data_IF_109837261582
#
_entry.id   IF_109837261582
#
_cell.length_a   1.000
_cell.length_b   1.000
_cell.length_c   1.000
_cell.angle_alpha   90.00
_cell.angle_beta   90.00
_cell.angle_gamma   90.00
#
_symmetry.space_group_name_H-M   'P 1'
#
loop_
_entity.id
_entity.type
_entity.pdbx_description
1 polymer ?
#
# COMPACT_ATOMS: atom_id res chain seq x y z
N UNK A 1 -25.57 -41.46 -12.01
CA UNK A 1 -24.64 -40.75 -11.60
C UNK A 1 -25.70 -39.53 -10.51
N UNK A 2 -24.58 -39.43 -9.37
CA UNK A 2 -25.03 -38.57 -7.92
C UNK A 2 -25.14 -37.25 -8.65
N UNK A 3 -26.32 -36.71 -8.22
CA UNK A 3 -26.77 -35.06 -8.53
C UNK A 3 -25.99 -33.83 -8.26
N UNK A 4 -25.26 -34.20 -7.15
CA UNK A 4 -23.82 -33.74 -7.06
C UNK A 4 -22.70 -33.95 -8.12
N UNK A 5 -22.39 -34.72 -8.48
CA UNK A 5 -21.19 -35.43 -9.40
C UNK A 5 -21.81 -34.52 -11.07
N UNK A 6 -23.12 -34.19 -11.51
CA UNK A 6 -23.59 -33.78 -12.40
C UNK A 6 -23.09 -32.42 -12.19
N UNK A 7 -23.28 -31.81 -11.18
CA UNK A 7 -23.79 -29.70 -10.86
C UNK A 7 -21.98 -29.63 -11.22
N UNK A 8 -21.14 -30.58 -10.30
CA UNK A 8 -20.02 -30.33 -10.07
C UNK A 8 -19.12 -30.71 -12.33
N UNK A 9 -19.65 -31.69 -12.65
CA UNK A 9 -19.43 -31.55 -13.96
C UNK A 9 -20.08 -30.15 -14.93
N UNK A 10 -20.65 -30.14 -14.49
CA UNK A 10 -21.42 -28.76 -15.32
C UNK A 10 -20.91 -27.77 -15.44
N UNK A 11 -20.45 -27.78 -13.77
CA UNK A 11 -19.71 -26.09 -13.58
C UNK A 11 -18.59 -26.27 -14.31
N UNK A 12 -17.78 -27.45 -14.26
CA UNK A 12 -16.00 -27.83 -14.42
C UNK A 12 -16.37 -27.40 -16.16
N UNK A 13 -17.34 -27.86 -16.74
CA UNK A 13 -17.51 -27.42 -17.97
C UNK A 13 -17.96 -26.14 -18.67
N UNK A 14 -18.79 -25.14 -17.95
CA UNK A 14 -18.97 -23.82 -18.02
C UNK A 14 -17.57 -23.05 -17.63
N UNK A 15 -16.98 -23.11 -16.61
CA UNK A 15 -15.87 -22.86 -16.00
C UNK A 15 -14.91 -22.87 -17.35
N UNK A 16 -14.63 -23.57 -18.10
CA UNK A 16 -13.85 -24.52 -19.14
C UNK A 16 -13.62 -23.56 -19.88
N UNK A 17 -14.94 -23.22 -20.95
CA UNK A 17 -15.53 -22.73 -21.75
C UNK A 17 -15.55 -21.14 -21.47
N UNK A 18 -15.69 -20.77 -20.48
CA UNK A 18 -15.26 -19.46 -19.86
C UNK A 18 -13.63 -19.01 -20.00
N UNK A 19 -13.12 -19.92 -19.12
CA UNK A 19 -11.49 -19.81 -19.43
C UNK A 19 -11.37 -19.85 -20.96
N UNK A 20 -11.22 -20.74 -21.46
CA UNK A 20 -10.99 -20.71 -23.05
C UNK A 20 -11.58 -19.50 -23.71
N UNK A 21 -12.59 -18.54 -23.61
CA UNK A 21 -13.40 -17.71 -23.68
C UNK A 21 -12.63 -16.59 -23.60
N UNK A 22 -12.09 -16.10 -22.38
CA UNK A 22 -11.49 -15.19 -22.12
C UNK A 22 -10.00 -15.53 -22.35
N UNK A 23 -9.28 -16.48 -22.39
CA UNK A 23 -7.78 -16.68 -23.07
C UNK A 23 -7.80 -16.34 -24.61
N UNK A 24 -8.79 -16.99 -25.64
CA UNK A 24 -8.81 -16.17 -26.76
C UNK A 24 -8.57 -15.44 -26.85
N UNK A 25 -9.52 -14.42 -25.90
CA UNK A 25 -9.97 -12.73 -26.60
C UNK A 25 -8.53 -12.16 -26.01
N UNK A 26 -7.58 -12.41 -25.26
CA UNK A 26 -7.01 -11.85 -24.18
C UNK A 26 -5.15 -11.81 -24.71
N UNK A 27 -5.27 -12.94 -25.59
CA UNK A 27 -3.91 -13.34 -25.95
C UNK A 27 -3.50 -12.75 -27.02
N UNK A 28 -4.08 -11.68 -28.18
CA UNK A 28 -3.79 -10.85 -29.68
C UNK A 28 -3.25 -9.91 -29.35
N UNK A 29 -4.33 -9.21 -28.42
CA UNK A 29 -3.93 -7.47 -28.44
C UNK A 29 -4.25 -6.91 -26.88
N UNK A 30 -4.63 -7.38 -25.98
CA UNK A 30 -4.91 -6.77 -24.66
C UNK A 30 -3.36 -6.14 -23.53
N UNK A 31 -2.53 -7.21 -23.28
CA UNK A 31 -1.46 -6.78 -21.90
C UNK A 31 -0.56 -5.38 -22.36
N UNK A 32 -0.18 -5.45 -23.65
CA UNK A 32 0.36 -4.09 -24.37
C UNK A 32 -0.08 -2.76 -24.61
N UNK A 33 -1.42 -2.72 -24.70
CA UNK A 33 -2.54 -1.42 -25.24
C UNK A 33 -3.43 -1.34 -24.23
N UNK A 34 -3.99 -1.99 -23.47
CA UNK A 34 -5.50 -2.33 -22.51
C UNK A 34 -5.05 -2.83 -21.27
N UNK A 35 -3.81 -2.24 -20.31
CA UNK A 35 -3.63 -2.71 -19.12
C UNK A 35 -5.11 -2.95 -18.26
N UNK A 36 -5.92 -1.73 -18.46
CA UNK A 36 -7.32 -1.85 -17.55
C UNK A 36 -8.18 -3.23 -17.84
N UNK A 37 -8.18 -3.66 -19.30
CA UNK A 37 -9.18 -4.73 -19.48
C UNK A 37 -8.44 -6.23 -19.22
N UNK A 38 -6.79 -6.15 -19.14
CA UNK A 38 -6.40 -7.11 -18.58
C UNK A 38 -6.29 -7.57 -17.45
N UNK A 39 -6.36 -5.94 -16.43
CA UNK A 39 -6.59 -5.81 -14.83
C UNK A 39 -7.89 -6.78 -14.70
N UNK A 40 -8.57 -6.40 -14.99
CA UNK A 40 -10.61 -6.03 -14.68
C UNK A 40 -10.46 -8.12 -15.27
N UNK A 41 -9.73 -8.60 -16.24
CA UNK A 41 -9.88 -9.88 -16.77
C UNK A 41 -9.02 -10.79 -15.73
N UNK A 42 -7.84 -10.76 -15.35
CA UNK A 42 -7.49 -11.13 -14.47
C UNK A 42 -7.94 -11.58 -12.96
N UNK A 43 -9.05 -10.17 -12.48
CA UNK A 43 -9.60 -10.08 -11.32
C UNK A 43 -10.77 -10.89 -11.70
N UNK A 44 -10.84 -10.92 -12.91
CA UNK A 44 -12.22 -12.21 -13.36
C UNK A 44 -11.95 -13.74 -13.28
N UNK A 45 -10.60 -13.65 -13.88
CA UNK A 45 -9.81 -15.22 -13.57
C UNK A 45 -10.04 -16.04 -12.75
N UNK A 46 -9.39 -15.30 -11.16
CA UNK A 46 -9.17 -15.61 -10.00
C UNK A 46 -10.50 -15.77 -9.30
N UNK A 47 -11.15 -14.98 -9.54
CA UNK A 47 -12.56 -15.39 -8.94
C UNK A 47 -13.20 -16.28 -9.28
N UNK A 48 -13.11 -16.30 -10.80
CA UNK A 48 -13.75 -17.48 -10.82
C UNK A 48 -13.24 -18.59 -10.86
N UNK A 49 -11.95 -18.93 -10.19
CA UNK A 49 -11.15 -19.72 -10.32
C UNK A 49 -11.45 -20.32 -8.34
N UNK A 50 -11.44 -18.74 -7.66
CA UNK A 50 -11.62 -18.94 -6.30
C UNK A 50 -13.02 -19.45 -6.18
N UNK A 51 -14.13 -18.78 -6.74
CA UNK A 51 -16.04 -19.39 -6.57
C UNK A 51 -15.74 -20.77 -7.35
N UNK A 52 -14.98 -21.48 -7.82
CA UNK A 52 -14.64 -23.00 -8.13
C UNK A 52 -14.57 -23.94 -7.63
N UNK A 53 -12.93 -23.41 -6.86
CA UNK A 53 -12.16 -24.03 -5.59
C UNK A 53 -13.33 -24.10 -4.26
N UNK A 54 -13.98 -23.29 -3.99
CA UNK A 54 -14.77 -22.94 -2.55
C UNK A 54 -16.46 -23.74 -2.97
N UNK A 55 -16.58 -24.00 -4.45
CA UNK A 55 -17.77 -24.40 -4.94
C UNK A 55 -17.35 -25.91 -4.57
N UNK A 56 -16.45 -26.39 -5.31
CA UNK A 56 -15.92 -27.98 -5.40
C UNK A 56 -15.16 -28.64 -3.74
N UNK A 57 -15.21 -27.85 -3.07
CA UNK A 57 -14.24 -28.00 -1.98
C UNK A 57 -15.04 -26.84 -0.36
N UNK A 58 -16.29 -26.68 -0.18
CA UNK A 58 -16.69 -25.28 0.58
C UNK A 58 -16.25 -25.82 2.02
N UNK A 59 -15.77 -26.99 2.44
CA UNK A 59 -14.96 -27.65 2.89
C UNK A 59 -14.18 -26.28 3.76
N UNK A 60 -13.42 -26.19 2.52
CA UNK A 60 -11.97 -25.27 3.02
C UNK A 60 -12.55 -23.58 2.95
N UNK A 61 -13.45 -23.66 3.71
CA UNK A 61 -14.11 -22.16 4.26
C UNK A 61 -14.82 -22.81 5.28
N UNK A 62 -14.79 -23.65 6.18
CA UNK A 62 -15.02 -24.14 6.93
C UNK A 62 -14.69 -23.38 7.87
N UNK A 63 -15.58 -21.89 9.09
CA UNK A 63 -14.19 -21.44 9.64
C UNK A 63 -13.75 -22.26 11.12
N UNK A 64 -14.40 -23.88 10.96
CA UNK A 64 -14.35 -24.95 11.96
C UNK A 64 -13.02 -25.30 11.68
N UNK A 65 -12.65 -25.80 10.50
CA UNK A 65 -11.44 -26.41 9.91
C UNK A 65 -10.29 -25.95 10.22
N UNK A 66 -9.05 -26.80 10.70
CA UNK A 66 -8.20 -26.66 10.72
C UNK A 66 -7.28 -26.75 9.80
N UNK A 67 -6.29 -25.92 9.82
CA UNK A 67 -5.15 -25.87 8.31
C UNK A 67 -4.30 -26.85 8.46
N UNK A 68 -4.59 -28.05 7.44
CA UNK A 68 -3.27 -28.80 6.87
C UNK A 68 -2.20 -28.55 6.31
N UNK A 69 -0.97 -29.63 6.04
CA UNK A 69 -0.06 -29.82 5.13
C UNK A 69 -0.69 -29.51 3.89
N UNK A 70 -1.86 -29.80 3.06
CA UNK A 70 -2.36 -29.49 1.87
C UNK A 70 -2.41 -28.12 1.64
N UNK A 71 -2.64 -27.36 3.31
CA UNK A 71 -3.38 -25.87 2.57
C UNK A 71 -1.46 -25.22 2.69
N UNK A 72 -0.83 -25.56 3.10
CA UNK A 72 0.47 -25.44 3.20
C UNK A 72 1.22 -25.61 2.13
N UNK A 73 0.82 -26.44 0.69
CA UNK A 73 1.26 -26.85 -0.30
C UNK A 73 0.64 -26.14 -1.04
N UNK A 74 -0.68 -25.16 -1.52
CA UNK A 74 -1.25 -24.47 -1.93
C UNK A 74 -0.76 -22.95 -2.13
N UNK A 75 -0.64 -22.94 -1.05
CA UNK A 75 0.59 -21.99 -0.25
C UNK A 75 1.33 -21.72 -1.24
N UNK A 76 2.48 -22.52 -1.17
CA UNK A 76 3.66 -22.86 -2.07
C UNK A 76 3.54 -22.52 -3.51
N UNK A 77 2.84 -23.48 -3.91
CA UNK A 77 2.15 -23.54 -5.48
C UNK A 77 1.78 -22.05 -5.49
N UNK A 78 0.88 -21.61 -5.48
CA UNK A 78 0.57 -19.85 -5.64
C UNK A 78 1.78 -18.73 -5.23
N UNK A 79 2.49 -19.41 -4.31
CA UNK A 79 3.49 -18.19 -4.42
C UNK A 79 4.45 -18.64 -5.44
N UNK A 80 4.94 -19.76 -5.77
CA UNK A 80 5.92 -20.33 -6.82
C UNK A 80 5.33 -19.75 -7.73
N UNK A 81 4.22 -20.01 -8.07
CA UNK A 81 3.47 -19.41 -9.59
C UNK A 81 3.98 -18.11 -9.78
N UNK A 82 3.72 -17.44 -8.57
CA UNK A 82 3.56 -16.25 -8.71
C UNK A 82 4.91 -15.23 -8.81
N UNK A 83 5.53 -15.85 -8.27
CA UNK A 83 6.96 -14.93 -8.53
C UNK A 83 7.59 -15.55 -9.89
N UNK A 84 7.67 -16.99 -10.56
CA UNK A 84 7.56 -16.76 -11.60
C UNK A 84 6.92 -16.38 -12.81
N UNK A 85 5.65 -15.61 -12.43
CA UNK A 85 4.77 -14.68 -13.70
C UNK A 85 5.52 -13.66 -13.21
N UNK A 86 4.85 -12.84 -12.38
CA UNK A 86 5.97 -11.35 -11.67
C UNK A 86 7.07 -11.13 -12.59
N UNK A 87 8.37 -12.23 -12.36
CA UNK A 87 9.90 -12.14 -12.65
C UNK A 87 9.57 -12.10 -13.95
N UNK A 88 8.89 -12.86 -15.12
CA UNK A 88 9.11 -13.23 -16.31
C UNK A 88 8.41 -11.91 -16.92
N UNK A 89 6.92 -11.24 -16.02
CA UNK A 89 6.27 -9.78 -16.31
C UNK A 89 7.30 -8.85 -16.58
N UNK A 90 8.59 -8.75 -16.02
CA UNK A 90 9.49 -7.29 -15.78
C UNK A 90 9.93 -7.67 -17.09
N UNK A 91 9.22 -6.18 -17.41
CA UNK A 91 9.71 -5.97 -19.50
C UNK A 91 10.49 -4.05 -19.25
N UNK A 92 10.08 -3.33 -18.15
CA UNK A 92 10.47 -2.01 -18.48
C UNK A 92 10.18 -1.96 -16.59
N UNK A 93 10.73 -0.64 -16.02
CA UNK A 93 10.40 0.20 -14.96
C UNK A 93 9.26 -0.43 -14.45
N UNK A 94 8.43 0.49 -15.21
CA UNK A 94 6.83 0.64 -15.21
C UNK A 94 6.25 1.80 -14.80
N UNK A 95 6.68 2.27 -13.53
CA UNK A 95 6.55 4.14 -12.93
C UNK A 95 7.68 4.61 -13.32
N UNK A 96 7.81 5.79 -13.46
CA UNK A 96 8.85 6.83 -13.72
C UNK A 96 9.52 7.26 -11.99
N UNK A 97 8.93 6.56 -10.74
CA UNK A 97 9.54 6.62 -9.56
C UNK A 97 10.64 5.62 -9.40
N UNK A 98 10.59 4.08 -10.24
CA UNK A 98 11.56 3.24 -10.20
C UNK A 98 12.68 3.65 -10.92
N UNK A 99 12.59 4.18 -12.11
CA UNK A 99 13.23 4.75 -12.76
C UNK A 99 14.30 5.85 -11.91
N UNK A 100 13.78 6.57 -11.07
CA UNK A 100 14.40 7.31 -10.22
C UNK A 100 14.88 6.81 -9.01
N UNK A 101 14.14 5.90 -8.32
CA UNK A 101 15.29 4.99 -7.82
C UNK A 101 16.68 4.58 -8.13
N UNK A 102 16.36 4.14 -9.14
CA UNK A 102 17.73 3.06 -10.29
C UNK A 102 18.71 5.02 -10.04
N UNK A 103 18.09 6.00 -10.64
CA UNK A 103 19.17 6.83 -11.14
C UNK A 103 19.97 7.42 -9.83
N UNK A 104 19.05 7.27 -8.22
CA UNK A 104 19.86 7.72 -7.35
C UNK A 104 20.58 6.90 -7.23
N UNK A 105 20.66 5.47 -7.09
CA UNK A 105 21.92 4.85 -7.02
C UNK A 105 22.83 5.03 -8.20
N UNK A 106 22.32 5.65 -9.14
CA UNK A 106 23.64 6.03 -10.22
C UNK A 106 24.49 7.01 -9.63
N UNK A 107 23.63 8.24 -8.96
CA UNK A 107 24.23 9.32 -8.56
C UNK A 107 24.89 8.90 -7.35
N UNK A 108 24.33 8.22 -6.55
CA UNK A 108 25.11 7.63 -4.82
C UNK A 108 26.19 7.30 -5.20
N UNK A 109 26.66 6.29 -6.24
CA UNK A 109 27.56 5.37 -6.43
C UNK A 109 28.70 6.20 -7.36
N UNK A 110 28.34 7.55 -8.06
CA UNK A 110 28.98 8.30 -8.60
C UNK A 110 29.54 9.40 -8.04
N UNK A 111 29.36 9.49 -6.17
CA UNK A 111 29.56 10.31 -5.08
C UNK A 111 28.78 11.67 -5.66
N UNK A 112 27.74 11.20 -5.84
CA UNK A 112 26.66 12.60 -6.42
C UNK A 112 25.49 12.49 -5.07
N UNK A 113 24.88 13.50 -4.33
CA UNK A 113 24.09 13.59 -4.13
C UNK A 113 22.61 13.46 -4.62
N UNK A 114 21.90 12.14 -4.11
CA UNK A 114 21.04 11.97 -5.26
C UNK A 114 20.21 12.70 -5.31
N UNK A 115 19.38 13.66 -4.20
CA UNK A 115 18.40 14.67 -4.24
C UNK A 115 19.12 16.00 -4.40
N UNK A 116 19.88 16.84 -4.96
CA UNK A 116 19.97 17.82 -5.32
C UNK A 116 20.58 17.17 -6.89
N UNK A 117 19.91 15.91 -7.71
CA UNK A 117 20.20 16.19 -8.73
C UNK A 117 18.86 16.21 -9.70
N UNK A 118 19.15 16.53 -11.19
CA UNK A 118 17.76 16.80 -11.66
C UNK A 118 17.61 15.35 -12.68
N UNK A 119 16.46 14.98 -12.61
CA UNK A 119 16.37 13.75 -13.60
C UNK A 119 15.28 14.03 -14.58
N UNK A 120 14.97 13.44 -15.79
CA UNK A 120 14.39 13.38 -16.69
C UNK A 120 13.92 11.74 -16.81
N UNK A 121 12.61 11.20 -17.21
CA UNK A 121 12.58 10.10 -17.13
C UNK A 121 12.34 9.47 -19.07
N UNK A 122 13.53 8.24 -19.36
CA UNK A 122 13.67 8.02 -20.58
C UNK A 122 12.43 7.29 -21.02
N UNK A 123 12.73 6.42 -20.18
CA UNK A 123 12.04 4.98 -20.23
C UNK A 123 10.69 4.77 -19.58
N UNK A 124 9.88 5.15 -19.20
CA UNK A 124 8.75 5.65 -18.61
C UNK A 124 7.96 6.88 -18.77
N UNK A 125 6.29 7.06 -18.27
CA UNK A 125 5.91 8.66 -18.55
C UNK A 125 5.76 9.15 -17.35
N UNK A 126 6.35 10.35 -17.97
CA UNK A 126 6.61 11.33 -16.77
C UNK A 126 5.81 11.63 -15.71
N UNK A 127 6.12 11.59 -14.48
CA UNK A 127 4.80 13.07 -13.82
C UNK A 127 5.04 14.23 -14.25
N UNK A 128 3.21 14.81 -14.32
CA UNK A 128 3.42 15.84 -14.68
C UNK A 128 3.50 17.08 -13.37
N UNK A 129 4.01 18.36 -13.52
CA UNK A 129 3.25 19.60 -12.74
C UNK A 129 2.35 20.48 -13.00
N UNK A 130 1.89 20.78 -12.37
CA UNK A 130 0.20 21.72 -12.72
C UNK A 130 0.91 22.76 -13.65
N UNK A 131 2.22 23.62 -13.85
CA UNK A 131 2.48 24.19 -14.78
C UNK A 131 2.73 23.62 -15.76
N UNK A 132 2.47 22.48 -16.26
CA UNK A 132 3.19 21.44 -17.38
C UNK A 132 4.47 21.08 -17.71
N UNK A 133 5.34 21.45 -16.81
CA UNK A 133 6.36 20.99 -16.61
C UNK A 133 6.94 19.60 -16.22
N UNK A 134 7.91 19.34 -16.15
CA UNK A 134 8.00 16.98 -15.60
C UNK A 134 8.95 17.37 -14.44
N UNK A 135 8.17 16.83 -13.28
CA UNK A 135 8.45 16.82 -11.80
C UNK A 135 10.01 15.91 -12.20
N UNK A 136 11.13 16.72 -11.65
CA UNK A 136 12.92 16.46 -11.97
C UNK A 136 13.66 15.95 -10.77
N UNK A 137 12.73 15.54 -9.45
CA UNK A 137 13.33 15.95 -8.19
C UNK A 137 13.28 14.62 -7.35
N UNK A 138 14.21 13.97 -7.00
CA UNK A 138 13.87 12.89 -6.29
C UNK A 138 12.92 13.75 -4.74
N UNK A 139 12.04 12.53 -4.18
CA UNK A 139 11.54 13.21 -2.93
C UNK A 139 11.14 11.74 -2.36
N UNK A 140 11.87 10.92 -2.39
CA UNK A 140 11.66 9.88 -1.33
C UNK A 140 12.37 9.73 -0.24
N UNK A 141 12.20 9.90 1.32
CA UNK A 141 13.49 9.14 2.12
C UNK A 141 14.30 8.36 1.85
N UNK A 142 15.47 8.42 2.13
CA UNK A 142 16.75 7.85 1.47
C UNK A 142 16.69 5.60 1.08
N UNK A 143 15.86 5.37 2.60
CA UNK A 143 15.76 4.11 1.92
C UNK A 143 14.73 3.57 1.12
N UNK A 144 13.95 4.39 0.61
CA UNK A 144 13.74 4.21 -0.88
C UNK A 144 14.31 3.85 -1.77
N UNK A 145 15.77 4.30 -2.29
CA UNK A 145 16.87 3.58 -2.69
C UNK A 145 17.70 2.64 -1.84
N UNK A 146 18.35 3.02 -0.40
CA UNK A 146 19.38 2.18 -0.24
C UNK A 146 19.17 0.52 0.03
N UNK A 147 17.27 0.23 -0.03
CA UNK A 147 16.92 -1.17 0.32
C UNK A 147 17.50 -2.37 -1.11
N UNK A 148 17.44 -1.64 -2.11
CA UNK A 148 17.30 -1.98 -3.61
C UNK A 148 19.53 -2.08 -4.06
N UNK A 149 20.26 -1.33 -3.46
CA UNK A 149 21.43 -1.57 -3.42
C UNK A 149 21.90 -3.20 -3.75
N UNK A 150 21.76 -3.81 -2.70
CA UNK A 150 21.87 -5.54 -3.23
C UNK A 150 21.84 -5.70 -4.51
N UNK A 151 20.61 -5.68 -4.82
CA UNK A 151 20.43 -5.93 -6.57
C UNK A 151 20.92 -5.49 -7.55
N UNK A 152 20.97 -3.91 -7.28
CA UNK A 152 21.87 -2.53 -7.98
C UNK A 152 22.46 -3.14 -8.27
N UNK A 153 23.96 -3.66 -7.31
CA UNK A 153 25.45 -4.42 -7.48
C UNK A 153 25.80 -5.48 -8.49
N UNK A 154 24.23 -6.11 -7.84
CA UNK A 154 24.13 -7.85 -9.00
C UNK A 154 23.78 -7.58 -10.36
N UNK A 155 22.96 -6.42 -10.88
CA UNK A 155 22.52 -5.78 -12.04
C UNK A 155 23.83 -5.05 -12.82
N UNK A 156 24.47 -4.38 -12.12
CA UNK A 156 25.87 -3.54 -12.88
C UNK A 156 27.20 -4.40 -13.01
N UNK A 157 26.63 -5.58 -12.08
CA UNK A 157 27.89 -6.90 -12.10
C UNK A 157 28.00 -8.07 -13.73
N UNK A 158 26.43 -8.11 -13.44
CA UNK A 158 26.48 -9.08 -14.66
C UNK A 158 25.92 -8.19 -16.32
N UNK A 159 26.05 -6.84 -15.77
CA UNK A 159 25.37 -5.59 -16.95
C UNK A 159 23.79 -6.07 -17.49
N UNK A 160 23.03 -6.60 -16.57
CA UNK A 160 21.88 -7.26 -16.58
C UNK A 160 20.80 -5.46 -16.80
N UNK A 161 19.78 -5.97 -17.29
CA UNK A 161 18.89 -4.38 -17.73
C UNK A 161 18.29 -3.75 -16.78
N UNK A 162 18.26 -2.55 -16.55
CA UNK A 162 18.20 -1.51 -15.01
C UNK A 162 17.04 -1.73 -14.51
N UNK A 163 15.61 -2.13 -15.03
CA UNK A 163 14.36 -2.61 -14.91
C UNK A 163 14.55 -3.94 -13.88
N UNK A 164 15.32 -4.68 -13.89
CA UNK A 164 15.67 -6.08 -12.80
C UNK A 164 15.22 -5.57 -11.39
N UNK A 165 15.77 -3.95 -11.19
CA UNK A 165 15.66 -3.54 -9.88
C UNK A 165 14.26 -4.20 -9.18
N UNK A 166 13.32 -4.26 -10.38
CA UNK A 166 11.76 -4.82 -9.69
C UNK A 166 11.59 -6.01 -9.21
N UNK A 167 12.57 -6.79 -9.20
CA UNK A 167 12.39 -8.17 -8.25
C UNK A 167 12.37 -7.73 -7.09
N UNK A 168 13.14 -6.61 -6.34
CA UNK A 168 12.82 -6.29 -4.91
C UNK A 168 11.42 -6.30 -4.59
N UNK A 169 10.98 -5.80 -5.21
CA UNK A 169 9.12 -5.34 -5.21
C UNK A 169 8.49 -6.83 -5.02
N UNK A 170 9.06 -7.50 -5.81
CA UNK A 170 7.92 -8.47 -5.98
C UNK A 170 8.87 -9.74 -5.00
N UNK A 171 10.04 -9.95 -4.48
CA UNK A 171 10.06 -10.30 -3.27
C UNK A 171 9.66 -9.56 -1.97
N UNK A 172 9.56 -8.50 -1.93
CA UNK A 172 9.34 -7.90 -0.54
C UNK A 172 7.33 -7.93 -0.48
N UNK A 173 6.66 -7.92 -1.80
CA UNK A 173 5.12 -8.63 -2.05
C UNK A 173 4.74 -10.18 -1.25
N UNK A 174 6.09 -11.16 -1.75
CA UNK A 174 5.64 -12.43 -1.10
C UNK A 174 6.18 -12.60 0.25
N UNK A 175 7.07 -11.52 1.07
CA UNK A 175 7.41 -11.72 1.85
C UNK A 175 6.23 -10.95 2.63
N UNK A 176 5.73 -10.45 2.08
CA UNK A 176 4.44 -9.35 3.00
C UNK A 176 3.23 -10.57 3.46
N UNK A 177 2.44 -11.59 1.68
CA UNK A 177 1.87 -12.23 2.13
C UNK A 177 2.07 -13.43 2.35
N UNK A 178 3.53 -14.01 2.83
CA UNK A 178 3.55 -15.15 3.59
C UNK A 178 3.76 -14.72 5.24
N UNK A 179 3.62 -13.61 5.16
CA UNK A 179 4.19 -13.08 6.78
C UNK A 179 2.52 -13.16 7.57
N UNK A 180 1.50 -12.22 6.34
CA UNK A 180 0.19 -12.61 6.98
C UNK A 180 -0.27 -14.30 6.74
N UNK A 181 -0.04 -15.22 5.70
CA UNK A 181 -0.13 -16.72 6.17
C UNK A 181 0.43 -17.23 7.75
N UNK A 182 1.67 -16.64 7.70
CA UNK A 182 2.13 -17.37 8.98
C UNK A 182 0.98 -16.98 10.41
N UNK A 183 0.73 -15.83 10.18
CA UNK A 183 -0.47 -15.23 11.36
C UNK A 183 -1.48 -15.74 11.52
N UNK A 184 -2.23 -16.03 9.98
CA UNK A 184 -3.44 -17.32 10.12
C UNK A 184 -2.50 -18.34 10.61
N UNK A 185 -2.02 -18.91 9.77
CA UNK A 185 -1.73 -20.02 10.29
C UNK A 185 -1.50 -20.31 11.74
N UNK A 186 -0.95 -19.28 12.44
CA UNK A 186 -0.69 -19.31 13.63
C UNK A 186 -2.17 -19.44 14.42
N UNK A 187 -3.03 -19.23 13.97
CA UNK A 187 -4.66 -18.88 14.89
C UNK A 187 -5.35 -20.36 13.89
N UNK A 188 -4.67 -21.22 12.73
CA UNK A 188 -5.82 -22.20 12.47
C UNK A 188 -6.61 -21.92 11.28
N UNK A 189 -6.46 -20.28 11.32
CA UNK A 189 -7.59 -19.82 10.68
C UNK A 189 -8.16 -20.12 9.33
N UNK A 190 -8.47 -20.86 8.83
CA UNK A 190 -8.43 -21.27 7.17
C UNK A 190 -8.91 -19.96 5.66
N UNK A 191 -9.50 -19.37 6.64
CA UNK A 191 -9.73 -18.08 5.92
C UNK A 191 -8.29 -17.45 5.35
N UNK A 192 -6.86 -17.72 6.11
CA UNK A 192 -5.55 -17.53 5.50
C UNK A 192 -4.98 -17.67 4.36
N UNK A 193 -6.02 -19.09 4.10
CA UNK A 193 -5.21 -19.31 2.52
C UNK A 193 -6.48 -18.23 1.43
N UNK A 194 -7.49 -18.18 1.69
CA UNK A 194 -7.96 -17.05 0.72
C UNK A 194 -7.52 -15.63 0.45
N UNK A 195 -6.74 -15.11 1.62
CA UNK A 195 -6.60 -14.30 1.24
C UNK A 195 -4.92 -13.94 1.10
N UNK A 196 -4.24 -15.50 1.24
CA UNK A 196 -3.02 -15.49 -0.26
C UNK A 196 -3.15 -15.37 -1.49
N UNK A 197 -4.30 -16.01 -1.44
CA UNK A 197 -4.75 -16.06 -3.27
C UNK A 197 -5.37 -14.28 -3.74
N UNK A 198 -6.16 -14.43 -2.37
CA UNK A 198 -6.80 -12.89 -2.74
C UNK A 198 -5.58 -11.80 -3.09
N UNK A 199 -4.62 -11.69 -1.83
CA UNK A 199 -3.72 -10.33 -1.85
C UNK A 199 -2.52 -11.25 -3.29
N UNK A 200 -2.17 -11.66 -3.93
CA UNK A 200 -1.93 -12.21 -5.41
C UNK A 200 -2.38 -11.98 -6.34
N UNK A 201 -3.69 -11.57 -6.31
CA UNK A 201 -4.61 -11.17 -7.01
C UNK A 201 -4.58 -9.58 -7.13
N UNK A 202 -4.85 -9.32 -5.77
CA UNK A 202 -4.80 -7.54 -5.95
C UNK A 202 -3.45 -7.13 -6.17
N UNK A 203 -2.73 -7.61 -5.62
CA UNK A 203 -0.60 -7.36 -6.14
C UNK A 203 -0.66 -7.47 -7.66
N UNK A 204 -1.30 -8.43 -7.96
CA UNK A 204 -0.62 -8.47 -9.63
C UNK A 204 -1.32 -7.60 -10.63
N UNK A 205 -2.63 -7.39 -9.51
CA UNK A 205 -3.99 -6.50 -10.47
C UNK A 205 -3.76 -5.15 -11.09
N UNK A 206 -3.39 -4.41 -9.33
CA UNK A 206 -3.75 -3.04 -9.07
C UNK A 206 -2.67 -2.36 -8.49
N UNK A 207 -1.81 -3.43 -7.74
CA UNK A 207 -0.38 -2.80 -7.47
C UNK A 207 0.55 -3.57 -7.82
N UNK A 208 0.90 -3.89 -9.09
CA UNK A 208 1.63 -4.83 -9.71
C UNK A 208 3.15 -4.44 -9.04
N UNK A 209 3.78 -4.86 -8.41
CA UNK A 209 5.24 -5.02 -7.99
C UNK A 209 5.84 -5.41 -9.22
N UNK A 210 6.06 -5.93 -10.10
CA UNK A 210 6.52 -6.42 -11.45
C UNK A 210 6.43 -5.44 -11.96
N UNK A 211 5.60 -4.36 -12.77
CA UNK A 211 5.54 -3.14 -12.84
C UNK A 211 5.73 -1.65 -12.23
N UNK A 212 6.74 -1.92 -11.35
CA UNK A 212 7.66 -0.54 -10.61
C UNK A 212 6.19 -0.04 -9.51
N UNK A 213 5.37 -0.41 -9.25
CA UNK A 213 4.70 -0.15 -7.66
C UNK A 213 5.63 -0.85 -6.91
N UNK A 214 6.24 -0.05 -5.21
CA UNK A 214 6.92 -0.52 -4.57
C UNK A 214 6.28 -0.36 -3.09
N UNK A 215 4.89 -0.14 -3.09
CA UNK A 215 4.39 0.10 -2.09
C UNK A 215 4.15 -0.94 -1.22
N UNK A 216 4.47 -2.49 -1.42
CA UNK A 216 4.29 -3.71 -0.93
C UNK A 216 5.52 -3.74 0.37
N UNK A 217 7.08 -2.58 -0.11
CA UNK A 217 8.21 -2.68 0.57
C UNK A 217 7.89 -2.05 2.28
N UNK A 218 7.28 -0.85 2.25
CA UNK A 218 7.05 -0.08 3.18
C UNK A 218 6.29 -1.06 4.02
N UNK A 219 5.00 -1.42 3.46
CA UNK A 219 3.86 -2.27 3.88
C UNK A 219 4.34 -3.61 4.31
N UNK A 220 5.52 -4.59 4.62
CA UNK A 220 6.16 -5.24 4.36
C UNK A 220 6.70 -5.13 6.62
N UNK A 221 7.65 -3.68 5.77
CA UNK A 221 8.37 -2.77 7.23
C UNK A 221 6.85 -2.37 8.37
N UNK A 222 5.83 -2.11 7.74
CA UNK A 222 4.48 -1.54 8.77
C UNK A 222 4.08 -3.16 9.21
N UNK A 223 4.10 -4.10 8.24
CA UNK A 223 3.31 -5.23 9.18
C UNK A 223 4.61 -5.64 10.42
N UNK A 224 5.89 -5.78 10.26
CA UNK A 224 6.97 -6.54 11.05
C UNK A 224 6.58 -5.34 12.08
N UNK A 225 6.38 -4.20 11.81
CA UNK A 225 6.59 -3.09 13.16
C UNK A 225 5.55 -3.75 13.94
N UNK A 226 4.40 -3.66 13.51
CA UNK A 226 3.21 -4.10 13.94
C UNK A 226 2.96 -5.62 14.50
N UNK A 227 3.23 -6.24 14.29
CA UNK A 227 3.95 -7.78 14.98
C UNK A 227 4.57 -8.21 16.02
N UNK A 228 5.62 -7.09 16.31
CA UNK A 228 6.64 -6.77 17.02
C UNK A 228 6.77 -5.75 17.63
N UNK A 229 7.19 -6.05 18.96
CA UNK A 229 7.04 -5.01 20.41
C UNK A 229 8.50 -4.37 21.18
N UNK A 230 9.81 -5.52 20.51
CA UNK A 230 10.80 -5.21 20.63
C UNK A 230 11.19 -4.16 19.69
N UNK A 231 13.07 -4.43 19.78
CA UNK A 231 13.97 -3.95 18.95
C UNK A 231 13.30 -3.71 17.18
N UNK A 232 13.53 -5.10 16.96
CA UNK A 232 12.94 -4.97 15.36
C UNK A 232 11.86 -4.60 14.85
N UNK A 233 10.88 -4.55 16.10
CA UNK A 233 9.52 -3.41 15.50
C UNK A 233 10.12 -2.31 15.41
N UNK A 234 10.48 -1.65 16.05
CA UNK A 234 10.97 -0.20 16.10
C UNK A 234 11.69 -0.15 14.88
N UNK A 235 12.91 -0.62 14.74
CA UNK A 235 13.73 -0.59 13.42
C UNK A 235 12.90 -0.66 12.20
N UNK A 236 11.78 -1.85 12.08
CA UNK A 236 10.85 -1.77 10.83
C UNK A 236 10.04 -0.65 10.98
N UNK A 237 9.22 -0.15 11.47
CA UNK A 237 8.63 1.02 11.82
C UNK A 237 9.66 2.46 11.06
N UNK A 238 10.99 2.30 11.12
CA UNK A 238 11.98 3.17 10.85
C UNK A 238 12.20 3.37 10.09
N UNK A 239 12.57 2.19 8.95
CA UNK A 239 12.50 2.15 7.76
C UNK A 239 11.43 2.26 6.51
N UNK A 240 10.02 1.99 7.34
CA UNK A 240 8.76 1.78 6.69
C UNK A 240 8.97 3.52 6.16
N UNK A 241 9.22 4.27 7.50
CA UNK A 241 9.22 5.62 7.37
C UNK A 241 9.94 6.55 6.87
N UNK A 242 11.17 5.70 6.62
CA UNK A 242 12.55 6.08 5.43
C UNK A 242 12.17 6.02 4.26
N UNK A 243 10.86 4.98 3.91
CA UNK A 243 11.02 4.09 2.20
C UNK A 243 9.33 5.47 2.15
N UNK A 244 8.70 5.79 2.53
CA UNK A 244 7.85 6.57 1.53
C UNK A 244 6.63 7.32 2.49
N UNK A 245 6.50 8.46 2.18
CA UNK A 245 5.23 9.26 2.76
C UNK A 245 4.07 8.96 3.54
N UNK A 246 3.41 7.81 2.67
CA UNK A 246 2.33 7.09 2.65
C UNK A 246 2.17 6.06 4.45
N UNK A 247 4.02 5.66 4.71
CA UNK A 247 3.84 5.19 5.71
C UNK A 247 3.50 6.53 6.89
N UNK A 248 4.18 7.73 6.72
CA UNK A 248 3.28 8.52 8.13
C UNK A 248 1.89 8.56 8.28
N UNK A 249 1.39 8.14 7.65
CA UNK A 249 0.13 8.24 7.75
C UNK A 249 -0.23 6.96 8.89
N UNK A 250 0.54 6.13 8.71
CA UNK A 250 0.13 5.01 10.17
C UNK A 250 0.97 5.38 11.24
N UNK A 251 1.88 6.18 11.47
CA UNK A 251 3.04 6.16 12.40
C UNK A 251 2.47 6.85 13.81
N UNK A 252 1.37 7.59 13.98
CA UNK A 252 0.68 8.04 14.82
C UNK A 252 0.01 6.57 15.62
N UNK A 253 -1.05 5.76 14.43
CA UNK A 253 -1.77 4.98 15.29
C UNK A 253 -0.54 3.71 15.74
N UNK A 254 0.31 3.26 15.21
CA UNK A 254 0.84 2.26 15.51
C UNK A 254 1.89 2.95 16.98
N UNK A 255 2.54 4.30 17.07
CA UNK A 255 2.46 4.48 18.10
C UNK A 255 1.91 4.52 19.46
N UNK A 256 0.72 5.18 19.26
CA UNK A 256 -1.07 4.43 20.15
C UNK A 256 -0.43 3.04 20.49
N UNK A 257 -0.80 2.45 19.26
CA UNK A 257 -0.78 1.07 19.79
C UNK A 257 0.16 0.35 20.55
N UNK A 258 1.49 0.90 20.48
CA UNK A 258 2.76 0.19 20.61
C UNK A 258 2.75 0.98 22.83
N UNK A 259 2.29 2.11 22.48
CA UNK A 259 2.28 2.60 24.16
C UNK A 259 1.51 2.51 24.69
N UNK A 260 0.22 2.33 24.45
CA UNK A 260 -1.13 1.75 24.93
C UNK A 260 -1.45 0.08 25.46
N UNK A 261 -0.57 -0.41 24.51
CA UNK A 261 -1.16 -2.19 24.23
C UNK A 261 0.16 -2.47 25.21
N UNK A 262 1.31 -2.54 24.93
CA UNK A 262 1.93 -3.31 25.85
C UNK A 262 3.13 -3.17 26.99
N UNK A 263 3.11 -2.28 27.49
CA UNK A 263 3.60 -1.49 28.57
C UNK A 263 4.71 -0.41 28.35
N UNK A 264 5.13 0.21 29.34
CA UNK A 264 6.04 1.12 29.12
C UNK A 264 7.39 1.07 29.05
N UNK A 265 8.06 0.17 29.35
CA UNK A 265 9.19 -0.70 29.44
C UNK A 265 9.43 -1.25 27.84
N UNK A 266 8.49 -1.70 26.76
CA UNK A 266 8.55 -2.70 25.74
C UNK A 266 8.19 -1.09 25.01
N UNK A 267 7.46 -0.27 25.01
CA UNK A 267 7.72 1.24 24.07
C UNK A 267 8.98 1.69 24.08
N UNK A 268 9.67 1.89 25.24
CA UNK A 268 11.09 2.78 25.43
C UNK A 268 11.82 1.99 24.52
N UNK A 269 11.88 0.92 24.71
CA UNK A 269 12.87 -0.08 23.71
C UNK A 269 12.66 -0.10 22.00
N UNK A 270 11.17 0.17 21.66
CA UNK A 270 10.73 0.40 20.37
C UNK A 270 11.00 1.26 20.08
N UNK A 271 10.72 2.46 20.57
CA UNK A 271 10.70 4.42 20.69
C UNK A 271 12.36 4.09 20.09
N UNK A 272 13.09 3.60 21.54
CA UNK A 272 15.11 4.18 20.78
C UNK A 272 15.18 3.27 19.61
N UNK A 273 14.84 2.49 19.59
CA UNK A 273 15.32 1.85 18.03
C UNK A 273 15.13 2.45 16.87
N UNK A 274 13.38 2.94 16.71
CA UNK A 274 12.46 3.48 15.83
C UNK A 274 13.53 4.62 15.53
N UNK A 275 14.28 5.60 16.98
CA UNK A 275 14.48 7.20 16.51
C UNK A 275 16.59 6.97 16.04
N UNK A 276 16.61 5.83 16.58
CA UNK A 276 18.25 5.18 16.45
C UNK A 276 18.37 5.03 15.17
N UNK A 277 17.40 4.23 14.48
CA UNK A 277 17.35 3.83 13.08
C UNK A 277 17.15 5.16 12.58
N UNK A 278 15.68 5.71 12.12
CA UNK A 278 15.77 6.87 11.56
C UNK A 278 16.43 8.01 11.66
N UNK A 279 17.53 8.40 12.56
CA UNK A 279 18.61 9.18 12.60
C UNK A 279 19.27 8.57 11.44
N UNK A 280 20.23 7.15 11.48
CA UNK A 280 20.82 6.52 10.76
C UNK A 280 21.31 6.81 9.27
N UNK A 281 19.45 6.00 9.18
CA UNK A 281 18.99 6.31 7.92
C UNK A 281 18.94 7.79 7.03
N UNK A 282 18.40 9.13 7.96
CA UNK A 282 18.04 10.36 6.82
C UNK A 282 19.14 10.87 7.21
N UNK A 283 20.06 11.24 8.58
CA UNK A 283 21.19 12.07 9.00
C UNK A 283 22.24 12.26 7.72
N UNK A 284 22.74 11.59 7.22
CA UNK A 284 23.70 11.39 6.17
C UNK A 284 23.49 12.28 5.09
N UNK A 285 21.97 11.68 4.59
CA UNK A 285 21.75 12.99 3.04
C UNK A 285 21.32 14.60 4.12
N UNK A 286 20.56 14.31 5.33
CA UNK A 286 20.15 15.47 5.46
C UNK A 286 21.73 16.75 5.52
N UNK A 287 22.40 15.98 6.45
CA UNK A 287 23.87 16.61 6.22
C UNK A 287 24.54 16.75 5.06
N UNK A 288 24.74 16.30 4.00
CA UNK A 288 25.27 16.03 2.77
C UNK A 288 24.32 17.28 1.97
N UNK A 289 23.37 18.01 2.03
CA UNK A 289 22.33 19.03 1.54
C UNK A 289 21.03 19.12 2.25
N UNK A 290 21.34 19.69 3.32
CA UNK A 290 19.95 19.79 4.00
C UNK A 290 18.84 20.38 3.34
N UNK A 291 18.72 21.69 2.10
CA UNK A 291 17.86 22.07 1.20
C UNK A 291 17.46 20.91 0.24
N UNK A 292 18.34 20.27 -0.57
CA UNK A 292 17.65 19.74 -1.17
C UNK A 292 17.11 18.22 -0.63
N UNK A 293 17.56 17.73 0.86
CA UNK A 293 16.99 16.55 1.50
C UNK A 293 15.78 17.10 1.86
N UNK A 294 15.11 18.34 2.07
CA UNK A 294 13.85 19.01 2.25
C UNK A 294 12.65 18.53 1.21
N UNK A 295 13.37 18.61 0.20
CA UNK A 295 12.28 17.88 -0.96
C UNK A 295 11.38 16.67 -0.50
N UNK A 296 11.95 15.71 0.34
CA UNK A 296 11.06 14.65 1.16
C UNK A 296 9.59 14.66 1.63
N UNK A 297 9.08 16.17 2.32
CA UNK A 297 8.23 16.55 3.18
C UNK A 297 7.23 17.67 1.97
N UNK A 298 7.52 17.05 0.96
CA UNK A 298 6.46 17.74 -0.20
C UNK A 298 5.49 17.28 -0.32
N UNK A 299 4.42 17.67 -0.21
CA UNK A 299 3.18 16.98 -0.41
C UNK A 299 2.17 17.04 -1.76
N UNK A 300 3.43 16.37 -2.75
CA UNK A 300 2.73 16.59 -4.04
C UNK A 300 2.05 17.78 -4.61
N UNK A 301 1.85 18.80 -3.94
CA UNK A 301 0.99 19.87 -4.37
C UNK A 301 1.10 20.61 -5.50
N UNK A 302 2.25 20.57 -6.11
CA UNK A 302 2.37 20.91 -7.45
C UNK A 302 2.58 20.13 -8.50
N UNK A 303 1.98 18.63 -8.29
CA UNK A 303 2.20 17.97 -9.72
C UNK A 303 0.72 17.77 -9.74
N UNK A 304 -0.01 17.72 -10.75
CA UNK A 304 -1.23 17.30 -11.46
C UNK A 304 -1.62 16.86 -10.51
N UNK A 305 -3.06 16.60 -10.22
CA UNK A 305 -3.46 15.83 -9.47
C UNK A 305 -3.98 14.26 -10.14
N UNK A 306 -3.62 13.19 -9.80
CA UNK A 306 -3.89 11.94 -10.57
C UNK A 306 -4.97 11.05 -9.05
N UNK A 307 -6.22 10.77 -9.81
CA UNK A 307 -6.91 10.13 -8.74
C UNK A 307 -8.53 9.86 -9.46
N UNK A 308 -8.68 8.09 -9.81
CA UNK A 308 -9.98 7.86 -9.96
C UNK A 308 -10.29 7.34 -8.49
N UNK A 309 -10.24 7.48 -7.41
CA UNK A 309 -10.46 7.16 -5.63
C UNK A 309 -10.10 8.31 -4.91
N UNK A 310 -10.73 9.37 -3.54
CA UNK A 310 -10.53 10.36 -2.92
C UNK A 310 -11.70 11.13 -3.45
N UNK A 311 -11.02 12.04 -2.41
CA UNK A 311 -12.10 13.58 -2.77
C UNK A 311 -11.82 14.54 -3.99
N UNK A 312 -10.11 13.89 -4.41
CA UNK A 312 -9.80 14.62 -5.79
C UNK A 312 -10.64 14.26 -7.19
N UNK A 313 -11.34 13.07 -6.67
CA UNK A 313 -12.58 13.20 -7.88
C UNK A 313 -13.21 14.23 -8.16
N UNK A 314 -13.30 15.07 -6.76
CA UNK A 314 -14.02 16.13 -7.45
C UNK A 314 -13.70 17.54 -8.59
N UNK A 315 -12.45 17.43 -8.28
CA UNK A 315 -11.46 18.16 -9.10
C UNK A 315 -11.53 17.59 -10.33
N UNK A 316 -11.20 16.57 -10.75
CA UNK A 316 -11.57 15.77 -12.32
C UNK A 316 -12.84 15.81 -12.45
N UNK A 317 -14.19 16.00 -11.77
CA UNK A 317 -15.22 15.81 -12.47
C UNK A 317 -15.89 17.22 -13.10
N UNK A 318 -15.17 18.56 -13.08
CA UNK A 318 -15.13 19.60 -13.06
C UNK A 318 -16.35 20.78 -12.73
N UNK A 319 -16.84 19.84 -11.71
CA UNK A 319 -17.92 20.55 -10.72
C UNK A 319 -17.52 21.23 -9.74
N UNK A 320 -16.42 21.15 -9.43
CA UNK A 320 -15.92 22.03 -7.99
C UNK A 320 -14.38 21.94 -8.42
N UNK A 321 -13.66 22.92 -8.97
CA UNK A 321 -12.13 23.23 -8.33
C UNK A 321 -11.86 23.52 -7.48
N UNK A 322 -11.44 22.63 -6.51
CA UNK A 322 -10.12 22.93 -4.89
C UNK A 322 -8.98 23.14 -5.49
N UNK A 323 -8.76 24.13 -4.64
CA UNK A 323 -7.23 24.34 -4.55
C UNK A 323 -6.23 23.03 -3.67
N UNK A 324 -4.96 23.46 -3.75
CA UNK A 324 -4.08 21.87 -3.49
C UNK A 324 -4.14 22.31 -1.78
N UNK A 325 -4.06 23.58 -1.37
CA UNK A 325 -4.29 23.72 -0.31
C UNK A 325 -5.42 23.19 0.54
N UNK A 326 -6.29 23.16 0.26
CA UNK A 326 -7.70 23.02 0.60
C UNK A 326 -7.97 21.45 1.02
N UNK A 327 -7.06 20.43 0.14
CA UNK A 327 -6.52 18.97 0.70
C UNK A 327 -5.58 18.84 1.69
N UNK A 328 -4.65 19.58 1.50
CA UNK A 328 -3.75 19.32 2.88
C UNK A 328 -4.38 19.96 4.19
N UNK A 329 -5.33 21.07 4.29
CA UNK A 329 -5.93 21.40 5.77
C UNK A 329 -6.93 19.86 5.57
N UNK A 330 -7.47 19.96 4.66
CA UNK A 330 -8.44 18.62 5.24
C UNK A 330 -7.76 17.27 5.54
N UNK A 331 -6.84 16.76 4.88
CA UNK A 331 -6.06 15.73 5.91
C UNK A 331 -5.49 15.76 7.01
N UNK A 332 -4.85 17.17 7.22
CA UNK A 332 -4.02 17.51 8.51
C UNK A 332 -5.46 17.45 9.52
N UNK A 333 -6.85 18.32 9.52
CA UNK A 333 -7.81 18.49 10.13
C UNK A 333 -8.54 16.81 10.31
N UNK A 334 -9.11 15.73 9.62
CA UNK A 334 -8.95 14.56 9.39
C UNK A 334 -7.91 13.51 9.83
N UNK A 335 -7.09 13.81 10.28
CA UNK A 335 -5.94 13.09 10.99
C UNK A 335 -6.29 12.85 11.59
N UNK A 336 -6.42 14.23 12.11
CA UNK A 336 -6.14 15.02 14.10
C UNK A 336 -7.58 14.47 14.69
N UNK A 337 -8.53 14.52 13.99
CA UNK A 337 -9.63 13.91 14.41
C UNK A 337 -9.76 12.20 14.54
N UNK A 338 -9.21 11.38 13.03
CA UNK A 338 -9.27 10.02 13.42
C UNK A 338 -7.89 9.81 14.66
N UNK A 339 -7.09 10.21 14.90
CA UNK A 339 -5.98 9.96 15.89
C UNK A 339 -7.13 10.19 17.39
N UNK A 340 -7.64 11.06 17.09
CA UNK A 340 -8.44 11.84 18.74
C UNK A 340 -9.10 10.38 18.83
N UNK A 341 -9.98 10.07 17.80
CA UNK A 341 -11.10 8.51 17.75
C UNK A 341 -10.21 7.48 17.80
N UNK A 342 -9.19 7.31 17.61
CA UNK A 342 -8.33 5.84 18.00
C UNK A 342 -7.55 5.80 19.35
N UNK A 343 -7.34 7.52 19.52
CA UNK A 343 -6.78 7.18 21.35
C UNK A 343 -7.75 6.73 22.36
N UNK A 344 -9.03 7.77 21.77
CA UNK A 344 -10.20 7.88 22.56
C UNK A 344 -10.61 6.34 22.88
N UNK A 345 -10.77 5.74 22.11
CA UNK A 345 -11.67 4.44 21.83
C UNK A 345 -10.74 3.12 21.53
N UNK A 346 -9.37 3.66 21.88
CA UNK A 346 -8.32 3.02 21.77
C UNK A 346 -8.43 0.96 22.34
N UNK A 347 -9.17 0.80 23.07
CA UNK A 347 -9.39 -0.24 23.84
C UNK A 347 -10.93 -1.38 23.04
N UNK A 348 -11.71 -0.32 21.97
CA UNK A 348 -12.08 -1.09 21.64
C UNK A 348 -11.62 -1.23 19.89
N UNK A 349 -10.74 -0.51 19.03
CA UNK A 349 -10.55 -0.13 18.02
C UNK A 349 -9.05 -0.66 17.77
N UNK A 350 -8.44 -0.79 18.48
CA UNK A 350 -6.82 -1.28 18.84
C UNK A 350 -6.44 -1.73 17.51
N UNK A 351 -6.90 -3.04 17.24
CA UNK A 351 -6.96 -3.85 15.84
C UNK A 351 -7.18 -3.07 14.33
N UNK A 352 -8.16 -2.16 14.12
CA UNK A 352 -8.98 -1.97 13.08
C UNK A 352 -7.75 -0.56 12.66
N UNK A 353 -6.14 -0.68 13.45
CA UNK A 353 -5.31 0.61 12.87
C UNK A 353 -4.97 1.06 11.53
N UNK A 354 -5.25 -0.04 10.72
CA UNK A 354 -5.00 0.26 9.44
C UNK A 354 -6.10 1.01 8.43
N UNK A 355 -7.19 1.23 8.57
CA UNK A 355 -8.50 1.46 8.51
C UNK A 355 -8.20 3.34 8.38
N UNK A 356 -6.99 3.82 9.25
CA UNK A 356 -7.30 5.26 9.40
C UNK A 356 -6.30 5.75 8.34
N UNK A 357 -5.25 5.19 8.26
CA UNK A 357 -4.13 5.83 7.06
C UNK A 357 -4.75 5.46 5.83
N UNK A 358 -6.13 4.64 5.32
CA UNK A 358 -6.91 4.49 4.02
C UNK A 358 -8.05 5.61 4.07
N UNK A 359 -8.45 5.99 5.43
CA UNK A 359 -9.49 7.23 5.65
C UNK A 359 -8.83 8.42 4.84
N UNK A 360 -7.70 8.81 5.87
CA UNK A 360 -6.84 9.92 5.29
C UNK A 360 -6.17 10.12 3.95
N UNK A 361 -5.69 8.89 3.12
CA UNK A 361 -5.64 9.12 1.76
C UNK A 361 -6.59 9.41 1.05
N UNK A 362 -8.07 9.47 1.48
CA UNK A 362 -8.92 10.00 0.73
C UNK A 362 -9.10 11.62 0.53
N UNK A 363 -7.90 12.23 1.41
CA UNK A 363 -8.21 13.75 1.31
C UNK A 363 -6.84 13.91 0.76
N UNK A 364 -5.76 13.40 0.56
CA UNK A 364 -4.52 13.76 -0.31
C UNK A 364 -4.62 14.47 -1.45
N UNK A 365 -3.90 15.20 -2.30
CA UNK A 365 -4.40 16.29 -3.14
C UNK A 365 -4.12 15.06 -4.37
N UNK A 366 -3.17 14.25 -3.96
CA UNK A 366 -2.61 13.00 -5.11
C UNK A 366 -3.13 12.04 -4.80
N UNK A 367 -4.18 10.93 -5.22
CA UNK A 367 -4.26 9.56 -5.23
C UNK A 367 -4.38 8.71 -5.97
N UNK A 368 -3.35 8.02 -5.70
CA UNK A 368 -3.02 6.78 -6.88
C UNK A 368 -3.81 5.72 -6.09
N UNK A 369 -4.19 4.36 -6.80
CA UNK A 369 -4.72 2.99 -6.48
C UNK A 369 -3.96 2.68 -5.28
N UNK A 370 -2.68 2.76 -5.27
CA UNK A 370 -1.53 2.38 -4.27
C UNK A 370 -1.57 2.71 -3.54
N UNK A 371 -1.78 4.45 -3.31
CA UNK A 371 -2.31 4.80 -1.79
C UNK A 371 -3.67 4.44 -0.78
N UNK A 372 -4.28 3.56 -1.58
CA UNK A 372 -5.36 2.65 -0.52
C UNK A 372 -5.31 1.26 -0.79
N UNK A 373 -4.68 0.77 -1.25
CA UNK A 373 -4.65 -1.13 -1.61
C UNK A 373 -3.32 -1.23 -0.93
N UNK A 374 -2.64 -0.75 -0.12
CA UNK A 374 -1.08 -1.00 0.31
C UNK A 374 -1.90 -1.33 1.67
N UNK A 375 -2.62 -0.55 2.11
CA UNK A 375 -3.22 -0.97 3.33
C UNK A 375 -4.40 -2.25 3.76
N UNK A 376 -4.92 -2.73 2.55
CA UNK A 376 -5.59 -3.76 2.79
C UNK A 376 -4.93 -5.02 3.04
N UNK A 377 -3.75 -5.09 2.30
CA UNK A 377 -2.88 -6.70 3.16
C UNK A 377 -2.67 -6.78 4.68
N UNK A 378 -2.88 -5.48 5.29
CA UNK A 378 -2.02 -4.94 6.81
C UNK A 378 -3.65 -5.34 7.71
N UNK A 379 -4.90 -5.37 6.81
CA UNK A 379 -5.94 -5.17 7.40
C UNK A 379 -5.95 -6.80 7.46
N UNK A 380 -5.92 -8.00 6.97
CA UNK A 380 -5.90 -9.62 7.33
C UNK A 380 -5.40 -9.57 8.58
N UNK A 381 -3.96 -8.82 8.75
CA UNK A 381 -3.41 -9.28 9.88
C UNK A 381 -4.29 -8.75 11.73
N UNK A 382 -5.27 -7.84 11.11
CA UNK A 382 -5.87 -7.10 12.53
C UNK A 382 -7.18 -8.33 12.74
N UNK A 383 -7.19 -8.84 11.11
CA UNK A 383 -8.38 -9.65 11.59
C UNK A 383 -8.38 -11.18 11.98
N UNK A 384 -7.46 -11.93 11.89
CA UNK A 384 -6.50 -12.57 12.33
C UNK A 384 -6.01 -12.24 14.20
N UNK A 385 -6.07 -11.10 14.58
CA UNK A 385 -5.48 -10.91 16.03
C UNK A 385 -6.83 -10.08 16.27
N UNK A 386 -7.53 -9.85 15.96
CA UNK A 386 -9.19 -9.72 17.21
C UNK A 386 -9.82 -10.90 17.17
N UNK A 387 -10.23 -10.26 19.00
CA UNK A 387 -10.81 -11.30 19.77
C UNK A 387 -12.01 -10.35 19.47
N UNK A 388 -13.09 -11.36 19.18
CA UNK A 388 -14.96 -10.60 19.06
C UNK A 388 -15.76 -9.98 19.94
N UNK A 389 -14.68 -10.53 21.60
CA UNK A 389 -15.02 -10.45 22.50
C UNK A 389 -14.92 -8.75 22.90
N UNK A 390 -15.50 -7.69 22.42
CA UNK A 390 -15.24 -6.26 22.78
C UNK A 390 -15.74 -6.16 24.14
N UNK A 391 -15.05 -4.99 24.62
CA UNK A 391 -15.09 -4.17 25.94
C UNK A 391 -16.30 -3.25 26.44
N UNK A 392 -17.15 -3.63 26.86
CA UNK A 392 -18.61 -2.22 27.45
C UNK A 392 -17.90 -1.28 27.74
N UNK A 393 -18.10 -0.32 25.92
CA UNK A 393 -17.53 1.25 26.37
C UNK A 393 -18.66 2.09 26.58
N UNK A 394 -18.94 3.34 27.62
CA UNK A 394 -19.63 4.22 27.47
C UNK A 394 -19.41 5.25 26.94
N UNK A 395 -19.94 5.09 25.26
CA UNK A 395 -19.86 6.63 24.28
C UNK A 395 -20.80 7.53 24.76
N UNK A 396 -20.82 9.03 24.96
CA UNK A 396 -21.18 9.75 24.78
C UNK A 396 -21.19 10.27 23.37
N UNK A 397 -22.19 9.95 23.30
CA UNK A 397 -22.36 10.16 21.17
C UNK A 397 -22.39 11.53 21.15
N UNK A 398 -23.27 12.68 21.79
CA UNK A 398 -22.81 14.10 21.54
C UNK A 398 -21.72 14.58 21.81
N UNK A 399 -20.67 14.11 23.15
CA UNK A 399 -19.74 14.93 23.23
C UNK A 399 -18.55 14.45 22.55
N UNK A 400 -18.05 12.71 22.52
CA UNK A 400 -17.46 12.08 22.19
C UNK A 400 -17.53 11.69 20.40
N UNK A 401 -18.31 12.20 20.04
CA UNK A 401 -18.50 11.62 18.33
C UNK A 401 -19.00 13.31 17.22
N UNK A 402 -20.70 13.73 18.11
CA UNK A 402 -21.45 14.49 16.90
C UNK A 402 -20.34 15.69 17.20
N UNK A 403 -19.92 16.54 18.48
CA UNK A 403 -19.27 17.80 18.77
C UNK A 403 -17.84 17.40 17.66
N UNK A 404 -16.85 16.70 17.74
CA UNK A 404 -15.71 16.58 16.78
C UNK A 404 -16.38 16.66 15.15
N UNK A 405 -17.27 16.13 15.12
CA UNK A 405 -17.83 16.09 13.69
C UNK A 405 -18.07 16.71 13.15
N UNK A 406 -19.00 17.70 14.00
CA UNK A 406 -19.42 18.82 13.89
C UNK A 406 -18.83 19.93 13.61
N UNK A 407 -17.17 19.75 14.16
CA UNK A 407 -16.54 21.01 14.28
C UNK A 407 -16.02 20.95 12.85
N UNK A 408 -15.32 19.71 12.61
CA UNK A 408 -14.48 19.43 11.06
C UNK A 408 -15.69 19.62 10.06
N UNK A 409 -16.61 18.95 9.99
CA UNK A 409 -17.72 19.36 9.11
C UNK A 409 -18.02 21.15 9.12
N UNK A 410 -17.96 22.14 9.97
CA UNK A 410 -17.76 23.09 9.77
C UNK A 410 -16.86 23.86 9.51
N UNK A 411 -15.28 23.65 9.84
CA UNK A 411 -14.50 23.86 9.22
C UNK A 411 -14.16 23.36 7.92
N UNK A 412 -14.44 22.40 7.05
CA UNK A 412 -14.49 22.03 6.22
C UNK A 412 -15.38 22.78 4.95
N UNK A 413 -16.52 22.99 5.58
CA UNK A 413 -17.32 23.23 4.63
C UNK A 413 -17.34 25.05 4.82
N UNK A 414 -17.00 25.43 6.00
CA UNK A 414 -16.24 26.96 6.25
C UNK A 414 -15.23 27.50 4.90
N UNK A 415 -14.39 26.62 5.07
CA UNK A 415 -13.04 26.52 4.00
C UNK A 415 -13.27 26.60 2.85
N UNK A 416 -14.63 25.66 2.26
CA UNK A 416 -14.77 25.81 1.11
C UNK A 416 -15.67 26.15 0.63
N UNK A 417 -16.19 27.12 0.90
CA UNK A 417 -17.35 28.15 1.16
C UNK A 417 -16.15 29.84 0.78
N UNK A 418 -15.09 29.71 1.94
CA UNK A 418 -14.43 30.71 1.57
C UNK A 418 -13.35 30.34 0.11
N UNK A 419 -13.32 29.46 0.02
CA UNK A 419 -12.21 29.24 -1.52
C UNK A 419 -13.35 29.61 -2.43
N UNK A 420 -14.21 28.98 -2.67
CA UNK A 420 -15.52 29.31 -4.09
C UNK A 420 -16.00 30.90 -3.99
N UNK A 421 -15.89 31.68 -2.70
CA UNK A 421 -16.36 33.05 -2.98
C UNK A 421 -14.81 33.91 -3.18
N UNK A 422 -13.50 33.21 -2.99
CA UNK A 422 -12.67 33.61 -3.64
C UNK A 422 -12.31 33.59 -4.55
N UNK A 423 -12.46 32.70 -5.30
CA UNK A 423 -12.35 32.43 -6.60
C UNK A 423 -13.69 33.04 -7.77
N UNK A 424 -14.81 33.35 -7.00
CA UNK A 424 -16.02 34.15 -7.63
C UNK A 424 -15.47 35.70 -7.41
N UNK A 425 -14.81 36.36 -7.21
CA UNK A 425 -13.63 37.58 -7.19
C UNK A 425 -12.94 37.67 -8.01
N UNK A 426 -12.26 37.11 -8.66
CA UNK A 426 -10.68 36.91 -9.14
C UNK A 426 -11.42 36.78 -11.17
N UNK A 427 -12.30 36.41 -11.11
CA UNK A 427 -13.02 36.43 -12.50
C UNK A 427 -14.10 37.21 -13.00
#
# INVERSE_FOLDING_TARGET
>A
MNNELKHRLLYIILASIILYAIYLINYRTSILLNPISAAILSIAFFSVVSIIIITLYPELIDPKRNLSKVDDFIVLIATTTFIMLSISLITNFGTDDMEYIYESLNFLFSGKDPYSMTYYPYYTSPTYLINGHIATNFIYPPFSFIIYIPLYLIIKLLNAPAYYINIVNVIFDVVLILLIYIEGRKKQDPFSILSVIFLYVLTAVAISPFYGIFVVVPATFLLLSYLRDDKLGGISLALATSFTQLSWLSLPFILIYKIRGKGITKSKQYLRYFLFTLVILNLPFLAWNYKAFLSIFTTDINTIPVGEIGLTVINYSGLFQLEPWFFTLSEIIVSLFLIYIYYRFFDILKESLWLYPMIISWFMWRTLTEYFFMWIPLLFTALYRENYNLPKIRINIKKDLMTPLFLILITLISTGVYHLNYFHRIL
#
